data_IF_061020313948
#
_entry.id   IF_061020313948
#
_cell.length_a   1.000
_cell.length_b   1.000
_cell.length_c   1.000
_cell.angle_alpha   90.00
_cell.angle_beta   90.00
_cell.angle_gamma   90.00
#
_symmetry.space_group_name_H-M   'P 1'
#
loop_
_entity.id
_entity.type
_entity.pdbx_description
1 polymer ?
#
# COMPACT_ATOMS: atom_id res chain seq x y z
N UNK A 1 18.28 -5.20 5.34
CA UNK A 1 17.17 -6.42 5.78
C UNK A 1 17.69 -6.23 7.05
N UNK A 2 16.93 -6.65 7.99
CA UNK A 2 16.94 -6.66 9.21
C UNK A 2 16.57 -8.08 9.99
N UNK A 3 17.25 -9.01 9.67
CA UNK A 3 16.89 -10.77 9.88
C UNK A 3 16.44 -10.89 11.15
N UNK A 4 17.51 -10.70 12.08
CA UNK A 4 17.10 -10.81 13.45
C UNK A 4 16.09 -10.37 14.69
N UNK A 5 16.11 -9.19 13.70
CA UNK A 5 14.99 -8.19 14.66
C UNK A 5 13.71 -8.52 14.50
N UNK A 6 13.45 -8.88 15.93
CA UNK A 6 11.69 -9.49 16.03
C UNK A 6 11.09 -8.15 15.44
N UNK A 7 9.32 -8.73 15.20
CA UNK A 7 8.64 -7.72 14.65
C UNK A 7 7.49 -7.42 16.26
N UNK A 8 7.08 -6.60 16.13
CA UNK A 8 6.26 -6.07 17.20
C UNK A 8 4.95 -7.46 17.74
N UNK A 9 4.45 -8.01 16.24
CA UNK A 9 3.62 -9.02 16.69
C UNK A 9 4.14 -10.49 17.26
N UNK A 10 6.15 -10.54 17.24
CA UNK A 10 6.13 -11.78 17.82
C UNK A 10 7.08 -11.68 19.40
N UNK A 11 6.95 -10.03 19.35
CA UNK A 11 6.66 -10.04 20.92
C UNK A 11 5.85 -9.73 21.67
N UNK A 12 4.61 -10.09 21.08
CA UNK A 12 3.14 -10.10 21.92
C UNK A 12 1.93 -8.50 21.75
N UNK A 13 2.44 -7.69 20.86
CA UNK A 13 1.85 -6.44 20.34
C UNK A 13 1.02 -6.82 19.05
N UNK A 14 0.17 -6.96 19.07
CA UNK A 14 -0.54 -6.83 17.96
C UNK A 14 -0.96 -6.16 16.64
N UNK A 15 0.23 -5.48 16.29
CA UNK A 15 0.17 -4.00 15.84
C UNK A 15 0.92 -4.25 14.50
N UNK A 16 0.07 -3.75 13.19
CA UNK A 16 1.22 -3.82 12.39
C UNK A 16 0.85 -2.38 11.15
N UNK A 17 1.82 -1.55 11.23
CA UNK A 17 1.84 -0.52 10.13
C UNK A 17 2.50 -1.04 8.95
N UNK A 18 2.27 -0.95 7.72
CA UNK A 18 2.94 -0.55 6.79
C UNK A 18 2.15 1.24 6.26
N UNK A 19 3.51 1.42 5.25
CA UNK A 19 3.31 2.59 4.62
C UNK A 19 3.86 2.49 3.35
N UNK A 20 2.51 1.61 2.74
CA UNK A 20 1.68 1.76 0.79
C UNK A 20 2.47 2.53 0.08
N UNK A 21 2.43 2.98 -1.06
CA UNK A 21 2.13 3.71 -2.12
C UNK A 21 1.77 3.08 -2.95
N UNK A 22 1.54 3.66 -4.04
CA UNK A 22 0.65 3.36 -5.31
C UNK A 22 0.40 4.10 -6.38
N UNK A 23 0.25 3.90 -7.52
CA UNK A 23 -0.39 5.05 -8.51
C UNK A 23 -1.49 4.96 -8.85
N UNK A 24 -2.16 5.99 -9.21
CA UNK A 24 -3.91 6.61 -9.50
C UNK A 24 -3.66 6.99 -10.78
N UNK A 25 -4.24 7.11 -11.31
CA UNK A 25 -4.96 7.80 -12.44
C UNK A 25 -5.75 8.50 -12.47
N UNK A 26 -6.32 9.78 -13.89
CA UNK A 26 -7.61 10.69 -13.49
C UNK A 26 -8.74 9.63 -13.47
N UNK A 27 -9.75 10.33 -13.32
CA UNK A 27 -11.04 10.21 -13.12
C UNK A 27 -11.40 9.64 -14.43
N UNK A 28 -12.04 8.41 -14.90
CA UNK A 28 -12.82 7.72 -16.33
C UNK A 28 -11.81 8.08 -17.30
N UNK A 29 -10.57 7.33 -16.98
CA UNK A 29 -9.56 7.09 -17.82
C UNK A 29 -10.10 5.89 -18.95
N UNK A 30 -10.14 5.88 -20.22
CA UNK A 30 -10.60 4.74 -21.07
C UNK A 30 -9.54 3.57 -20.89
N UNK A 31 -10.65 2.09 -20.54
CA UNK A 31 -10.14 1.37 -19.96
C UNK A 31 -8.96 0.44 -20.64
N UNK A 32 -8.42 0.92 -22.12
CA UNK A 32 -7.45 0.96 -22.43
C UNK A 32 -6.45 1.00 -22.47
N UNK A 33 -6.32 2.46 -21.97
CA UNK A 33 -5.20 3.16 -21.17
C UNK A 33 -4.75 2.79 -19.68
N UNK A 34 -5.90 2.54 -19.19
CA UNK A 34 -5.29 1.88 -17.82
C UNK A 34 -4.87 0.86 -18.07
N UNK A 35 -5.02 -0.23 -18.95
CA UNK A 35 -4.51 -1.82 -19.05
C UNK A 35 -3.22 -1.57 -19.83
N UNK A 36 -2.70 -0.63 -20.54
CA UNK A 36 -1.55 0.05 -21.06
C UNK A 36 -1.00 -0.46 -20.14
N UNK A 37 -0.86 0.89 -18.92
CA UNK A 37 -0.29 1.38 -17.97
C UNK A 37 0.09 -0.07 -17.12
N UNK A 38 -1.47 -0.37 -16.50
CA UNK A 38 -1.00 -1.64 -16.18
C UNK A 38 -0.10 -2.70 -16.45
N UNK A 39 0.10 -3.14 -17.17
CA UNK A 39 0.94 -4.43 -18.37
C UNK A 39 2.26 -3.65 -18.13
N UNK A 40 2.54 -2.32 -18.24
CA UNK A 40 3.79 -1.48 -18.10
C UNK A 40 4.25 -1.66 -16.90
N UNK A 41 3.83 -1.55 -15.98
CA UNK A 41 4.04 -1.05 -14.40
C UNK A 41 4.07 -3.00 -13.59
N UNK A 42 3.55 -3.65 -14.58
CA UNK A 42 3.87 -5.24 -14.02
C UNK A 42 5.02 -5.79 -14.56
N UNK A 43 5.35 -5.13 -15.87
CA UNK A 43 7.29 -5.76 -16.09
C UNK A 43 8.02 -4.86 -15.80
N UNK A 44 7.95 -3.50 -15.81
CA UNK A 44 8.67 -3.00 -14.91
C UNK A 44 8.91 -3.32 -13.34
N UNK A 45 8.16 -4.11 -12.53
CA UNK A 45 8.36 -4.54 -11.27
C UNK A 45 9.18 -5.62 -11.43
N UNK A 46 9.06 -6.70 -12.64
CA UNK A 46 10.13 -7.66 -12.76
C UNK A 46 11.71 -7.19 -13.40
N UNK A 47 11.97 -5.55 -13.31
CA UNK A 47 13.29 -5.70 -14.09
C UNK A 47 14.26 -5.26 -12.90
N UNK A 48 15.79 -6.01 -12.93
CA UNK A 48 16.51 -6.16 -12.33
C UNK A 48 16.85 -5.02 -11.89
N UNK A 49 16.95 -4.22 -12.33
CA UNK A 49 17.51 -2.76 -11.70
C UNK A 49 16.69 -2.21 -10.76
N UNK A 50 15.01 -2.55 -10.98
CA UNK A 50 14.19 -2.16 -10.15
C UNK A 50 13.80 -2.60 -9.10
N UNK A 51 14.53 -4.31 -9.11
CA UNK A 51 14.68 -5.33 -7.84
C UNK A 51 15.53 -4.92 -6.91
N UNK A 52 16.97 -4.74 -7.92
CA UNK A 52 18.27 -4.28 -7.00
C UNK A 52 17.88 -3.17 -6.00
N UNK A 53 17.45 -1.67 -7.11
CA UNK A 53 16.73 -0.81 -6.01
C UNK A 53 15.88 -1.31 -4.82
N UNK A 54 15.00 -1.19 -5.19
CA UNK A 54 14.14 -1.77 -3.84
C UNK A 54 14.40 -2.51 -2.84
N UNK A 55 15.43 -3.60 -3.27
CA UNK A 55 15.89 -4.59 -1.88
C UNK A 55 17.33 -3.04 -1.13
N UNK A 56 17.73 -2.11 -1.75
CA UNK A 56 18.69 -1.56 -1.33
C UNK A 56 17.81 -0.49 -0.44
N UNK A 57 16.50 -0.28 -0.64
CA UNK A 57 15.90 0.45 0.29
C UNK A 57 14.81 -0.09 1.20
N UNK A 58 14.96 -1.28 1.16
CA UNK A 58 14.00 -2.08 2.37
C UNK A 58 12.61 -2.05 1.64
N UNK A 59 12.53 -1.36 0.52
CA UNK A 59 10.89 -1.91 -0.23
C UNK A 59 10.36 -3.06 -0.45
N UNK A 60 9.34 -3.43 -0.24
CA UNK A 60 8.65 -5.06 -0.68
C UNK A 60 7.34 -4.78 -1.97
N UNK A 61 7.64 -4.94 -3.06
CA UNK A 61 6.42 -4.75 -3.90
C UNK A 61 5.44 -5.42 -3.63
N UNK A 62 4.28 -4.72 -3.71
CA UNK A 62 3.18 -5.09 -3.19
C UNK A 62 1.90 -4.53 -4.44
N UNK A 63 2.24 -5.85 -5.78
CA UNK A 63 1.60 -5.66 -6.54
C UNK A 63 0.13 -5.83 -6.69
N UNK A 64 -0.76 -4.75 -7.14
CA UNK A 64 -2.62 -5.00 -7.20
C UNK A 64 -2.42 -4.44 -8.62
N UNK A 65 -3.29 -5.34 -9.52
CA UNK A 65 -4.23 -5.14 -10.60
C UNK A 65 -4.98 -3.46 -9.83
N UNK A 66 -5.55 -3.04 -11.08
CA UNK A 66 -6.28 -1.63 -11.28
C UNK A 66 -7.81 -2.06 -10.17
N UNK A 67 -8.29 -2.90 -10.64
CA UNK A 67 -9.64 -3.71 -9.71
C UNK A 67 -8.95 -3.64 -8.32
N UNK A 68 -7.94 -4.65 -8.29
CA UNK A 68 -7.51 -5.32 -6.37
C UNK A 68 -7.14 -4.04 -5.89
N UNK A 69 -6.44 -3.09 -7.28
CA UNK A 69 -6.16 -1.61 -5.93
C UNK A 69 -6.99 -0.25 -5.74
N UNK A 70 -8.15 -0.43 -6.78
CA UNK A 70 -9.66 0.15 -6.34
C UNK A 70 -10.14 -0.16 -4.73
N UNK A 71 -10.46 -1.12 -4.80
CA UNK A 71 -11.14 -1.95 -3.99
C UNK A 71 -10.38 -1.80 -2.57
N UNK A 72 -8.90 -1.52 -2.58
CA UNK A 72 -7.95 -1.67 -1.23
C UNK A 72 -7.86 0.18 -1.31
N UNK A 73 -8.11 0.84 -2.46
CA UNK A 73 -8.12 2.46 -1.67
C UNK A 73 -9.38 2.73 -1.20
N UNK A 74 -10.44 1.83 -1.60
CA UNK A 74 -11.60 2.48 -0.88
C UNK A 74 -12.05 1.84 0.48
N UNK A 75 -11.18 0.82 0.64
CA UNK A 75 -11.32 0.17 2.39
C UNK A 75 -10.53 0.77 3.16
N UNK A 76 -9.16 0.69 2.80
CA UNK A 76 -7.69 1.69 3.18
C UNK A 76 -8.68 3.23 3.89
N UNK A 77 -9.29 3.97 2.88
CA UNK A 77 -10.00 5.32 2.99
C UNK A 77 -11.21 4.80 4.21
N UNK A 78 -12.17 4.08 4.17
CA UNK A 78 -13.05 3.75 4.96
C UNK A 78 -12.30 3.50 6.50
N UNK A 79 -11.34 2.58 6.80
CA UNK A 79 -11.24 2.05 7.93
C UNK A 79 -10.07 3.19 8.23
N UNK A 80 -9.93 4.17 7.75
CA UNK A 80 -8.42 5.34 8.29
C UNK A 80 -9.62 6.35 8.83
N UNK A 81 -10.47 6.48 8.12
CA UNK A 81 -11.96 7.74 8.47
C UNK A 81 -12.51 7.11 9.72
N UNK A 82 -12.44 5.80 9.91
CA UNK A 82 -13.34 5.37 11.05
C UNK A 82 -12.44 5.53 12.31
N UNK A 83 -11.41 5.27 12.48
CA UNK A 83 -10.06 5.54 13.46
C UNK A 83 -10.31 7.27 13.64
N UNK A 84 -10.09 7.97 12.86
CA UNK A 84 -9.87 9.13 12.75
C UNK A 84 -11.15 10.05 13.44
N UNK A 85 -12.75 9.45 13.41
CA UNK A 85 -13.38 9.67 13.77
C UNK A 85 -13.56 9.41 15.00
N UNK A 86 -13.41 8.18 15.51
CA UNK A 86 -12.82 7.61 16.93
C UNK A 86 -12.24 8.76 17.99
N UNK A 87 -10.85 8.86 17.38
CA UNK A 87 -10.10 9.77 18.05
C UNK A 87 -10.49 10.68 18.04
N UNK A 88 -10.97 11.69 17.48
CA UNK A 88 -11.61 13.10 17.23
C UNK A 88 -12.77 12.98 18.98
N UNK A 89 -13.40 11.75 18.53
CA UNK A 89 -14.63 11.70 19.37
C UNK A 89 -13.89 11.43 21.05
N UNK A 90 -13.06 10.79 21.27
CA UNK A 90 -12.04 10.41 22.17
C UNK A 90 -11.94 11.73 22.71
N UNK A 91 -11.12 12.55 22.01
CA UNK A 91 -10.62 13.70 22.18
C UNK A 91 -11.80 14.60 22.89
N UNK A 92 -12.68 14.85 22.80
CA UNK A 92 -13.98 15.69 23.31
C UNK A 92 -14.20 15.32 24.77
N UNK A 93 -14.00 14.58 24.54
CA UNK A 93 -14.44 13.43 26.04
C UNK A 93 -13.06 13.65 27.03
N UNK A 94 -11.88 14.27 27.06
CA UNK A 94 -11.29 14.91 28.29
C UNK A 94 -11.23 16.28 28.04
#
# INVERSE_FOLDING_TARGET
>A
DFPNAPTLKEIGYPVWSNSPFGIVGPANMKPAVVKRLDDAFRNALKDPKFLNVTRQYGMVSNYMNPEQYTAYAQKAFKSEGEIIARLAEAMKNQ
#
